data_IF_380688678161
#
_entry.id   IF_380688678161
#
_cell.length_a   1.000
_cell.length_b   1.000
_cell.length_c   1.000
_cell.angle_alpha   90.00
_cell.angle_beta   90.00
_cell.angle_gamma   90.00
#
_symmetry.space_group_name_H-M   'P 1'
#
loop_
_entity.id
_entity.type
_entity.pdbx_description
1 polymer ?
#
# COMPACT_ATOMS: atom_id res chain seq x y z
N UNK A 1 24.65 3.51 0.44
CA UNK A 1 24.20 2.30 -0.11
C UNK A 1 22.98 2.15 -0.09
N UNK A 2 22.60 1.46 -0.98
CA UNK A 2 20.96 1.79 -1.17
C UNK A 2 20.64 0.49 -0.93
N UNK A 3 20.17 0.22 0.34
CA UNK A 3 19.44 -1.10 0.31
C UNK A 3 18.01 -0.90 -0.07
N UNK A 4 17.78 -0.57 -1.17
CA UNK A 4 16.60 -0.76 -1.71
C UNK A 4 16.38 -2.00 -2.02
N UNK A 5 14.56 -2.16 -1.53
CA UNK A 5 13.94 -3.42 -1.43
C UNK A 5 13.62 -3.82 -2.91
N UNK A 6 13.66 -5.24 -3.23
CA UNK A 6 13.34 -5.91 -4.34
C UNK A 6 12.43 -5.72 -4.76
N UNK A 7 11.63 -5.28 -4.45
CA UNK A 7 9.95 -5.11 -5.23
C UNK A 7 9.81 -4.28 -5.62
N UNK A 8 8.47 -4.64 -6.64
CA UNK A 8 8.12 -3.61 -7.26
C UNK A 8 7.51 -2.21 -6.85
N UNK A 9 8.31 -0.81 -7.21
CA UNK A 9 7.75 0.17 -6.36
C UNK A 9 5.95 0.79 -6.72
N UNK A 10 5.36 1.03 -5.72
CA UNK A 10 4.37 1.72 -5.55
C UNK A 10 4.18 2.93 -6.20
N UNK A 11 2.91 3.89 -6.48
CA UNK A 11 1.96 2.76 -6.11
C UNK A 11 1.15 1.50 -6.76
N UNK A 12 0.41 0.82 -5.73
CA UNK A 12 -0.31 -0.37 -6.75
C UNK A 12 -1.73 -0.26 -6.40
N UNK A 13 -2.51 -0.30 -7.58
CA UNK A 13 -3.90 -0.46 -7.84
C UNK A 13 -4.56 -1.55 -7.63
N UNK A 14 -5.92 -1.58 -7.63
CA UNK A 14 -6.62 -2.79 -7.51
C UNK A 14 -7.22 -2.08 -8.81
N UNK A 15 -7.98 -3.40 -9.71
CA UNK A 15 -8.51 -2.97 -11.06
C UNK A 15 -9.44 -4.52 -11.18
N UNK A 16 -10.67 -4.87 -11.20
CA UNK A 16 -11.17 -5.86 -11.40
C UNK A 16 -11.91 -6.32 -12.75
N UNK A 17 -10.84 -7.48 -13.50
CA UNK A 17 -11.42 -7.81 -14.68
C UNK A 17 -12.30 -8.60 -14.81
N UNK A 18 -13.33 -8.54 -15.54
CA UNK A 18 -14.39 -9.58 -15.97
C UNK A 18 -14.48 -9.74 -18.19
N UNK A 19 -13.69 -10.34 -18.41
CA UNK A 19 -13.28 -10.67 -19.50
C UNK A 19 -14.25 -11.71 -20.32
N UNK A 20 -14.48 -12.64 -18.74
CA UNK A 20 -15.63 -13.68 -19.48
C UNK A 20 -16.26 -14.31 -18.49
N UNK A 21 -17.43 -14.71 -18.61
CA UNK A 21 -17.87 -15.29 -17.87
C UNK A 21 -17.14 -16.54 -17.02
N UNK A 22 -17.38 -16.69 -15.71
CA UNK A 22 -16.46 -17.49 -14.43
C UNK A 22 -15.27 -17.12 -14.22
N UNK A 23 -14.43 -15.85 -15.19
CA UNK A 23 -12.97 -15.67 -15.25
C UNK A 23 -13.28 -14.33 -14.78
N UNK A 24 -13.35 -14.32 -13.13
CA UNK A 24 -13.03 -12.64 -12.69
C UNK A 24 -12.20 -12.67 -12.04
N UNK A 25 -11.15 -11.60 -11.94
CA UNK A 25 -10.13 -11.74 -11.18
C UNK A 25 -10.35 -10.22 -10.71
N UNK A 26 -9.75 -9.70 -9.11
CA UNK A 26 -9.31 -8.51 -8.58
C UNK A 26 -7.55 -8.54 -8.80
N UNK A 27 -7.22 -7.34 -9.69
CA UNK A 27 -5.61 -7.74 -9.91
C UNK A 27 -5.14 -6.37 -9.30
N UNK A 28 -4.15 -6.62 -8.62
CA UNK A 28 -3.18 -5.70 -8.45
C UNK A 28 -2.35 -5.64 -8.96
N UNK A 29 -2.01 -4.21 -9.73
CA UNK A 29 -0.74 -3.83 -10.55
C UNK A 29 -0.08 -2.34 -10.14
N UNK A 30 1.02 -2.40 -10.87
CA UNK A 30 1.44 -1.14 -10.23
C UNK A 30 1.05 -0.25 -11.53
N UNK A 31 0.70 1.08 -10.75
CA UNK A 31 -0.16 2.27 -11.60
C UNK A 31 1.37 2.83 -12.44
N UNK A 32 0.76 2.40 -14.28
CA UNK A 32 1.95 2.96 -14.99
C UNK A 32 1.73 4.39 -16.19
N UNK A 33 2.13 4.45 -16.67
CA UNK A 33 1.56 5.52 -17.72
C UNK A 33 0.70 5.28 -18.78
N UNK A 34 -0.24 6.22 -18.74
CA UNK A 34 -0.66 6.01 -20.01
C UNK A 34 -0.71 5.25 -21.51
N UNK A 35 -1.34 4.24 -21.58
CA UNK A 35 -0.87 3.85 -22.77
C UNK A 35 0.60 2.62 -23.06
N UNK A 36 0.95 2.29 -21.80
CA UNK A 36 1.89 1.47 -21.30
C UNK A 36 1.40 0.19 -20.62
N UNK A 37 1.99 -0.48 -20.56
CA UNK A 37 1.69 -2.51 -20.06
C UNK A 37 1.47 -1.97 -18.70
N UNK A 38 1.05 -2.70 -18.22
CA UNK A 38 1.37 -2.57 -16.80
C UNK A 38 1.61 -3.91 -15.93
N UNK A 39 2.45 -3.41 -14.82
CA UNK A 39 2.91 -4.82 -14.27
C UNK A 39 2.24 -4.95 -13.02
N UNK A 40 1.52 -6.51 -13.45
CA UNK A 40 1.15 -7.40 -12.61
C UNK A 40 1.45 -7.37 -11.26
N UNK A 41 1.41 -7.69 -10.12
CA UNK A 41 1.71 -8.28 -9.41
C UNK A 41 0.94 -9.20 -8.80
N UNK A 42 -0.31 -9.32 -8.49
CA UNK A 42 -1.24 -10.65 -8.29
C UNK A 42 -2.47 -10.26 -9.17
N UNK A 43 -2.77 -11.49 -9.09
CA UNK A 43 -4.69 -11.76 -9.48
C UNK A 43 -5.34 -12.56 -8.39
N UNK A 44 -6.60 -11.88 -7.55
CA UNK A 44 -7.08 -12.90 -7.18
C UNK A 44 -7.88 -13.04 -7.77
N UNK A 45 -8.38 -14.44 -7.91
CA UNK A 45 -9.75 -14.98 -8.36
C UNK A 45 -10.92 -14.94 -7.51
N UNK A 46 -12.42 -15.66 -7.81
CA UNK A 46 -13.63 -15.47 -7.47
C UNK A 46 -13.98 -14.30 -7.30
N UNK A 47 -13.89 -12.91 -7.38
CA UNK A 47 -14.48 -11.49 -7.36
C UNK A 47 -15.79 -11.45 -6.23
N UNK A 48 -15.15 -11.60 -5.24
CA UNK A 48 -16.00 -11.88 -3.77
C UNK A 48 -15.93 -10.87 -3.40
N UNK A 49 -16.49 -10.53 -2.24
CA UNK A 49 -16.44 -9.49 -1.51
C UNK A 49 -14.76 -9.19 -1.01
N UNK A 50 -14.90 -10.64 -0.49
CA UNK A 50 -13.45 -10.78 0.57
C UNK A 50 -12.67 -10.56 -0.67
N UNK A 51 -12.35 -11.39 -1.55
CA UNK A 51 -11.15 -11.00 -2.93
C UNK A 51 -11.14 -10.00 -2.86
N UNK A 52 -12.21 -9.19 -3.05
CA UNK A 52 -11.74 -7.30 -3.36
C UNK A 52 -11.02 -6.90 -2.04
N UNK A 53 -11.82 -7.21 -0.48
CA UNK A 53 -10.58 -7.06 0.42
C UNK A 53 -9.53 -7.30 0.51
N UNK A 54 -9.12 -8.92 0.13
CA UNK A 54 -7.92 -8.77 -0.01
C UNK A 54 -6.96 -8.36 -1.02
N UNK A 55 -7.22 -7.93 -1.95
CA UNK A 55 -6.82 -6.95 -2.87
C UNK A 55 -6.51 -6.03 -2.73
N UNK A 56 -7.44 -5.65 -2.17
CA UNK A 56 -7.38 -3.95 -1.36
C UNK A 56 -5.79 -3.84 -0.27
N UNK A 57 -6.12 -4.71 0.59
CA UNK A 57 -4.69 -4.45 1.42
C UNK A 57 -3.39 -5.24 0.60
N UNK A 58 -3.71 -6.24 -0.04
CA UNK A 58 -2.20 -6.23 -1.00
C UNK A 58 -1.50 -5.14 -1.40
N UNK A 59 -2.80 -4.22 -2.15
CA UNK A 59 -2.25 -2.95 -3.10
C UNK A 59 -1.52 -2.38 -1.75
N UNK A 60 -1.98 -2.37 -0.72
CA UNK A 60 -1.83 -0.90 0.34
C UNK A 60 -0.20 -1.43 0.83
N UNK A 61 -0.12 -2.46 0.43
CA UNK A 61 1.54 -3.41 1.01
C UNK A 61 2.64 -2.09 0.78
N UNK A 62 2.99 -0.89 -0.38
CA UNK A 62 4.00 -0.31 -0.77
C UNK A 62 3.98 0.73 0.78
N UNK A 63 2.74 1.08 0.75
CA UNK A 63 2.55 2.43 1.81
C UNK A 63 2.53 1.64 3.34
N UNK A 64 2.22 0.45 3.29
CA UNK A 64 2.71 0.23 4.61
C UNK A 64 4.23 -0.28 4.84
N UNK A 65 4.58 -0.63 4.00
CA UNK A 65 6.20 -0.81 4.20
C UNK A 65 6.85 0.83 3.54
N UNK A 66 6.60 1.59 3.86
CA UNK A 66 6.97 3.01 3.36
C UNK A 66 6.63 3.42 5.32
N UNK A 67 5.87 3.02 5.60
CA UNK A 67 4.87 3.28 6.96
C UNK A 67 6.17 2.70 8.19
N UNK A 68 6.11 1.64 8.03
CA UNK A 68 7.61 1.16 9.12
C UNK A 68 9.00 1.59 8.29
N UNK A 69 9.28 1.81 7.42
CA UNK A 69 10.53 2.12 7.38
C UNK A 69 10.83 3.30 7.67
N UNK A 70 9.97 4.26 7.78
CA UNK A 70 9.98 5.69 8.29
C UNK A 70 9.81 6.05 9.61
N UNK A 71 9.65 4.67 10.33
CA UNK A 71 9.03 5.01 12.05
C UNK A 71 10.18 6.18 12.59
N UNK A 72 9.78 6.91 13.42
CA UNK A 72 10.64 7.84 14.16
C UNK A 72 11.53 6.98 15.03
N UNK A 73 12.52 6.78 15.95
CA UNK A 73 13.75 6.48 16.84
C UNK A 73 13.84 7.40 17.38
N UNK A 74 14.06 7.56 18.68
CA UNK A 74 14.53 8.76 19.39
C UNK A 74 15.74 8.80 19.24
N UNK A 75 15.76 9.95 19.84
CA UNK A 75 17.67 10.47 18.85
C UNK A 75 18.07 11.14 20.09
N UNK A 76 19.71 10.73 20.34
CA UNK A 76 19.92 10.87 21.38
C UNK A 76 20.20 12.86 21.65
N UNK A 77 19.86 12.75 23.61
CA UNK A 77 19.27 13.74 23.95
C UNK A 77 18.19 14.70 23.23
N UNK A 78 17.51 14.21 22.22
CA UNK A 78 15.86 14.31 22.03
C UNK A 78 15.33 14.56 23.29
N UNK A 79 14.10 15.56 23.79
CA UNK A 79 13.27 15.69 24.78
C UNK A 79 12.13 14.89 24.70
N UNK A 80 11.62 14.09 25.32
CA UNK A 80 10.32 13.17 25.20
C UNK A 80 9.18 14.24 24.61
N UNK A 81 9.10 15.36 24.32
CA UNK A 81 7.74 16.04 24.16
C UNK A 81 8.24 16.18 22.45
N UNK A 82 9.19 16.56 21.76
CA UNK A 82 9.97 16.25 20.78
C UNK A 82 10.03 15.25 19.86
N UNK A 83 10.22 14.22 20.94
CA UNK A 83 9.56 12.79 20.20
C UNK A 83 8.61 12.41 19.76
N UNK A 84 7.72 12.88 20.95
CA UNK A 84 5.89 12.27 20.66
C UNK A 84 5.46 13.39 19.60
N UNK A 85 6.10 14.72 19.40
CA UNK A 85 5.57 14.85 18.25
C UNK A 85 6.18 14.31 17.09
N UNK A 86 7.08 14.13 16.95
CA UNK A 86 7.42 13.64 15.15
C UNK A 86 6.96 12.42 15.06
N UNK A 87 6.61 11.67 16.50
CA UNK A 87 5.60 10.13 16.74
C UNK A 87 4.46 10.32 15.95
N UNK A 88 4.09 11.59 16.88
CA UNK A 88 2.54 11.53 15.94
C UNK A 88 2.29 11.82 14.64
N UNK A 89 3.21 12.83 14.20
CA UNK A 89 3.26 13.33 13.09
C UNK A 89 3.41 12.09 12.04
N UNK A 90 4.56 11.30 12.13
CA UNK A 90 4.65 9.79 11.36
C UNK A 90 3.15 9.44 11.55
N UNK A 91 2.70 8.89 12.98
CA UNK A 91 1.24 8.05 12.78
C UNK A 91 0.58 8.86 11.87
N UNK A 92 0.15 10.08 11.94
CA UNK A 92 -1.14 11.00 11.46
C UNK A 92 -0.63 10.75 9.47
N UNK A 93 0.35 11.01 9.58
CA UNK A 93 1.03 11.39 8.08
C UNK A 93 0.60 9.96 7.55
N UNK A 94 1.38 8.83 7.91
CA UNK A 94 1.62 7.52 7.25
C UNK A 94 0.50 6.22 7.94
N UNK A 95 0.87 6.16 9.22
CA UNK A 95 0.30 4.67 9.32
C UNK A 95 -1.29 4.82 9.50
N UNK A 96 -1.64 6.29 9.61
CA UNK A 96 -3.57 6.28 9.08
C UNK A 96 -3.78 6.11 7.75
N UNK A 97 -3.15 6.78 7.32
CA UNK A 97 -2.83 6.77 5.99
C UNK A 97 -3.32 5.15 5.17
N UNK A 98 -1.99 4.77 5.72
CA UNK A 98 -1.64 2.99 5.11
C UNK A 98 -2.79 2.31 5.27
N UNK A 99 -3.26 2.50 6.90
CA UNK A 99 -4.32 1.19 7.37
C UNK A 99 -5.73 1.68 6.37
N UNK A 100 -5.70 3.61 6.28
CA UNK A 100 -7.47 3.64 5.41
C UNK A 100 -7.29 2.82 3.89
N UNK A 101 -6.28 2.69 3.67
CA UNK A 101 -5.68 2.25 2.32
C UNK A 101 -6.15 0.92 2.35
N UNK A 102 -5.39 0.08 2.72
CA UNK A 102 -5.51 -1.30 3.04
C UNK A 102 -6.80 -2.10 3.86
N UNK A 103 -8.02 -0.73 4.21
CA UNK A 103 -9.00 -1.00 4.70
C UNK A 103 -9.95 -0.56 3.44
N UNK A 104 -9.63 0.21 2.29
CA UNK A 104 -10.42 0.71 1.43
C UNK A 104 -10.74 1.89 1.56
N UNK A 105 -10.61 1.99 2.43
CA UNK A 105 -11.38 3.56 3.64
C UNK A 105 -10.28 5.32 2.46
N UNK A 106 -11.54 5.80 1.15
CA UNK A 106 -10.51 7.03 0.98
C UNK A 106 -11.66 7.98 1.01
N UNK A 107 -10.86 9.40 1.50
CA UNK A 107 -11.45 10.63 1.66
C UNK A 107 -11.51 11.16 -0.09
#
# INVERSE_FOLDING_TARGET
MNNKAQFTQGPWIVETTNTLPGECADNVHRLCYPGYRIHGICAIWNNTRTSKANATLIAAAPAMYEALETVPLPKHNEAIGEFYTRFYTWYEGQVKQALAQAEGKHD
#
